data_IF_304911663488
#
_entry.id   IF_304911663488
#
_cell.length_a   1.000
_cell.length_b   1.000
_cell.length_c   1.000
_cell.angle_alpha   90.00
_cell.angle_beta   90.00
_cell.angle_gamma   90.00
#
_symmetry.space_group_name_H-M   'P 1'
#
loop_
_entity.id
_entity.type
_entity.pdbx_description
1 polymer ?
#
# COMPACT_ATOMS: atom_id res chain seq x y z
N UNK A 1 16.97 -25.36 -4.48
CA UNK A 1 15.56 -25.84 -5.02
C UNK A 1 14.95 -24.04 -5.17
N UNK A 2 15.12 -23.50 -6.32
CA UNK A 2 14.30 -22.16 -6.76
C UNK A 2 12.80 -22.52 -7.45
N UNK A 3 11.86 -22.38 -5.97
CA UNK A 3 10.48 -22.17 -6.40
C UNK A 3 9.95 -21.13 -6.86
N UNK A 4 9.56 -21.35 -8.31
CA UNK A 4 9.28 -20.33 -9.30
C UNK A 4 7.65 -20.59 -8.92
N UNK A 5 7.18 -19.62 -8.02
CA UNK A 5 6.03 -19.31 -7.54
C UNK A 5 5.52 -18.27 -8.91
N UNK A 6 4.80 -19.46 -9.83
CA UNK A 6 3.73 -18.27 -10.73
C UNK A 6 2.92 -17.49 -10.44
N UNK A 7 3.04 -16.45 -10.61
CA UNK A 7 2.27 -15.39 -9.96
C UNK A 7 0.75 -15.36 -10.90
N UNK A 8 -0.43 -15.51 -10.13
CA UNK A 8 -1.48 -15.65 -10.91
C UNK A 8 -2.16 -14.25 -11.06
N UNK A 9 -2.27 -14.13 -12.06
CA UNK A 9 -3.72 -12.78 -12.59
C UNK A 9 -4.80 -12.98 -12.14
N UNK A 10 -5.65 -12.35 -11.95
CA UNK A 10 -6.94 -11.87 -11.89
C UNK A 10 -7.45 -10.86 -12.44
N UNK A 11 -8.40 -10.80 -13.22
CA UNK A 11 -9.23 -9.51 -13.56
C UNK A 11 -10.23 -9.66 -12.96
N UNK A 12 -11.16 -8.20 -12.78
CA UNK A 12 -12.01 -7.84 -11.89
C UNK A 12 -12.20 -6.77 -13.09
N UNK A 13 -13.91 -6.58 -12.65
CA UNK A 13 -14.79 -5.63 -14.15
C UNK A 13 -15.53 -5.17 -12.41
N UNK A 14 -15.19 -3.73 -12.37
CA UNK A 14 -15.86 -2.97 -11.48
C UNK A 14 -16.60 -1.54 -12.23
N UNK A 15 -16.86 -0.50 -11.27
CA UNK A 15 -16.78 0.83 -12.04
C UNK A 15 -15.94 1.68 -11.72
N UNK A 16 -15.65 3.02 -12.74
CA UNK A 16 -14.46 3.47 -11.83
C UNK A 16 -14.99 4.33 -10.83
N UNK A 17 -15.93 4.69 -10.50
CA UNK A 17 -16.61 5.05 -8.98
C UNK A 17 -15.54 4.38 -7.95
N UNK A 18 -15.76 2.64 -8.12
CA UNK A 18 -15.36 1.99 -7.23
C UNK A 18 -13.71 1.57 -6.59
N UNK A 19 -13.03 1.66 -8.42
CA UNK A 19 -11.53 1.25 -8.49
C UNK A 19 -10.87 3.13 -7.71
N UNK A 20 -11.59 3.67 -7.79
CA UNK A 20 -11.32 5.15 -7.08
C UNK A 20 -11.29 5.23 -5.40
N UNK A 21 -12.47 4.30 -4.92
CA UNK A 21 -12.63 3.96 -3.60
C UNK A 21 -11.64 2.81 -3.12
N UNK A 22 -11.25 1.99 -3.58
CA UNK A 22 -10.28 1.04 -3.70
C UNK A 22 -8.83 2.20 -3.40
N UNK A 23 -8.49 2.95 -4.31
CA UNK A 23 -7.33 3.51 -4.38
C UNK A 23 -7.05 4.71 -3.32
N UNK A 24 -7.96 5.20 -2.55
CA UNK A 24 -8.26 5.65 -1.57
C UNK A 24 -7.92 5.25 -0.08
N UNK A 25 -9.18 3.70 -0.41
CA UNK A 25 -8.32 2.57 0.99
C UNK A 25 -7.08 2.52 0.38
N UNK A 26 -6.33 2.07 -0.32
CA UNK A 26 -5.29 1.73 -0.52
C UNK A 26 -3.89 2.63 -0.24
N UNK A 27 -4.10 3.64 -0.30
CA UNK A 27 -3.88 4.98 -0.08
C UNK A 27 -3.69 5.18 1.67
N UNK A 28 -4.77 5.30 2.18
CA UNK A 28 -4.63 5.15 3.70
C UNK A 28 -4.22 4.09 4.13
N UNK A 29 -3.84 2.99 3.63
CA UNK A 29 -2.79 1.49 4.51
C UNK A 29 -1.65 1.98 3.91
N UNK A 30 -1.35 2.54 2.97
CA UNK A 30 0.51 2.94 2.82
C UNK A 30 0.53 3.61 3.50
N UNK A 31 0.00 4.87 3.72
CA UNK A 31 0.04 6.03 4.68
C UNK A 31 0.45 5.59 6.39
N UNK A 32 -0.64 4.60 6.85
CA UNK A 32 -0.74 3.70 8.19
C UNK A 32 0.70 2.99 8.56
N UNK A 33 1.22 2.26 6.94
CA UNK A 33 2.51 1.87 7.26
C UNK A 33 3.64 2.50 7.47
N UNK A 34 3.64 3.75 6.69
CA UNK A 34 5.08 5.16 5.97
C UNK A 34 4.72 5.62 7.96
N UNK A 35 3.61 5.89 8.69
CA UNK A 35 3.51 6.47 9.81
C UNK A 35 3.86 5.50 10.56
N UNK A 36 3.84 4.16 10.84
CA UNK A 36 4.14 2.84 11.52
C UNK A 36 6.16 3.01 11.41
N UNK A 37 6.62 2.94 10.12
CA UNK A 37 7.86 2.86 9.98
C UNK A 37 8.61 4.31 10.39
N UNK A 38 8.07 5.66 10.00
CA UNK A 38 8.65 7.01 10.56
C UNK A 38 8.56 6.88 12.07
N UNK A 39 7.68 6.36 13.22
CA UNK A 39 7.29 6.12 14.23
C UNK A 39 8.63 5.31 14.84
N UNK A 40 8.61 4.39 14.06
CA UNK A 40 9.34 3.09 15.16
C UNK A 40 10.96 3.89 14.77
N UNK A 41 11.07 4.59 13.58
CA UNK A 41 12.53 5.38 13.53
C UNK A 41 12.64 6.28 14.02
N UNK A 42 11.76 7.16 15.07
CA UNK A 42 11.54 8.06 16.16
C UNK A 42 11.62 9.17 15.51
N UNK A 43 11.06 8.94 13.90
CA UNK A 43 10.89 10.57 13.04
C UNK A 43 9.70 10.95 12.19
N UNK A 44 8.96 10.25 13.79
CA UNK A 44 7.31 10.82 13.45
C UNK A 44 6.60 11.94 13.97
N UNK A 45 6.85 13.30 13.13
CA UNK A 45 6.82 14.52 13.96
C UNK A 45 5.18 14.94 13.38
N UNK A 46 4.03 14.31 13.18
CA UNK A 46 3.28 14.95 13.46
C UNK A 46 2.37 15.14 14.69
N UNK A 47 1.60 16.11 15.07
CA UNK A 47 0.73 16.21 15.89
C UNK A 47 -0.81 15.22 16.07
N UNK A 48 -1.28 14.61 14.97
CA UNK A 48 -2.04 13.46 14.23
C UNK A 48 -2.10 12.66 15.52
N UNK A 49 -3.13 11.80 16.01
CA UNK A 49 -3.05 11.11 16.86
C UNK A 49 -3.00 9.52 15.46
N UNK A 50 -1.98 9.04 15.84
CA UNK A 50 -2.11 7.95 14.95
C UNK A 50 -1.63 6.50 15.67
N UNK A 51 -2.55 5.17 15.38
CA UNK A 51 -2.17 3.96 16.34
C UNK A 51 -1.15 3.22 15.45
N UNK A 52 0.28 2.87 15.46
CA UNK A 52 0.94 1.77 15.13
C UNK A 52 0.35 0.49 14.44
N UNK A 53 1.00 0.31 13.23
CA UNK A 53 0.20 -1.07 12.95
C UNK A 53 0.93 -2.04 13.73
N UNK A 54 0.55 -3.30 13.42
CA UNK A 54 1.30 -4.54 14.42
C UNK A 54 2.38 -5.02 14.15
N UNK A 55 3.47 -4.12 13.85
CA UNK A 55 4.79 -4.59 14.10
C UNK A 55 5.93 -3.77 14.69
N UNK A 56 6.95 -4.74 15.04
CA UNK A 56 8.23 -3.95 15.58
C UNK A 56 9.40 -3.50 14.94
N UNK A 57 9.19 -4.32 13.63
CA UNK A 57 10.61 -3.29 12.88
C UNK A 57 10.44 -2.49 11.67
N UNK A 58 11.11 -1.57 11.57
CA UNK A 58 10.54 -0.29 10.29
C UNK A 58 11.12 -1.02 9.31
N UNK A 59 11.79 -1.97 9.23
CA UNK A 59 11.72 -2.48 7.51
C UNK A 59 10.18 -3.11 6.91
N UNK A 60 9.74 -4.03 8.32
CA UNK A 60 8.59 -4.52 8.24
C UNK A 60 8.19 -3.67 7.27
N UNK A 61 7.29 -2.36 8.15
CA UNK A 61 6.44 -1.69 7.75
C UNK A 61 7.02 -1.29 6.96
N UNK A 62 8.12 -0.74 6.15
CA UNK A 62 8.37 0.00 4.57
C UNK A 62 8.41 -1.30 3.74
N UNK A 63 8.42 -1.87 3.92
CA UNK A 63 8.16 -3.33 3.06
C UNK A 63 6.67 -3.57 2.45
N UNK A 64 5.43 -3.47 3.35
CA UNK A 64 4.50 -3.56 3.34
C UNK A 64 3.87 -2.06 2.88
N UNK A 65 4.47 -0.86 3.36
CA UNK A 65 4.11 0.42 2.60
C UNK A 65 4.24 0.29 1.06
N UNK A 66 5.80 -0.21 0.60
CA UNK A 66 5.97 -0.50 -0.15
C UNK A 66 5.19 -1.51 -1.04
N UNK A 67 4.50 -2.33 -0.71
CA UNK A 67 4.05 -3.10 -1.07
C UNK A 67 2.44 -2.71 -2.04
N UNK A 68 1.91 -1.73 -1.10
CA UNK A 68 0.77 -1.09 -1.18
C UNK A 68 1.25 -0.14 -2.29
N UNK A 69 1.78 0.50 -2.48
CA UNK A 69 2.84 1.72 -3.28
C UNK A 69 2.83 0.86 -4.42
N UNK A 70 2.96 -0.33 -4.74
CA UNK A 70 3.03 -1.03 -6.13
C UNK A 70 1.60 -1.18 -6.35
N UNK A 71 1.08 -1.78 -5.76
CA UNK A 71 -0.43 -1.94 -5.91
C UNK A 71 -1.20 -0.33 -6.67
N UNK A 72 -1.31 0.29 -5.44
CA UNK A 72 -1.58 1.69 -6.41
C UNK A 72 -1.15 2.23 -7.63
N UNK A 73 0.35 2.11 -7.83
CA UNK A 73 0.62 2.17 -9.22
C UNK A 73 0.30 1.58 -9.91
N UNK A 74 0.08 0.16 -10.19
CA UNK A 74 -0.43 -0.85 -11.16
C UNK A 74 -1.85 -0.40 -11.35
N UNK A 75 -2.91 -0.09 -10.42
CA UNK A 75 -4.23 0.09 -11.05
C UNK A 75 -4.13 1.66 -11.66
N UNK A 76 -3.49 2.94 -11.30
CA UNK A 76 -3.04 4.11 -11.65
C UNK A 76 -2.71 4.13 -13.06
N UNK A 77 -1.75 3.16 -13.47
CA UNK A 77 -1.19 2.63 -14.81
C UNK A 77 -2.25 2.19 -15.74
N UNK A 78 -3.13 1.30 -15.29
CA UNK A 78 -4.61 0.95 -16.09
C UNK A 78 -5.33 1.68 -16.16
N UNK A 79 -5.54 2.48 -15.05
CA UNK A 79 -6.83 3.73 -15.70
C UNK A 79 -6.33 4.47 -16.23
N UNK A 80 -4.86 4.90 -16.45
CA UNK A 80 -4.12 6.16 -17.69
C UNK A 80 -4.56 5.71 -19.24
N UNK A 81 -4.04 3.98 -18.85
CA UNK A 81 -3.94 3.11 -20.20
C UNK A 81 -5.56 3.01 -20.94
N UNK A 82 -6.54 3.69 -20.46
CA UNK A 82 -7.92 3.07 -20.79
C UNK A 82 -8.71 4.36 -20.74
N UNK A 83 -7.91 5.51 -20.52
CA UNK A 83 -8.47 6.97 -21.54
C UNK A 83 -7.87 7.50 -23.00
#
# INVERSE_FOLDING_TARGET
MKTSTTQRKTTLILENADVLQILDALNDRAQAWENTEASLLGKFESEDIFIPEECDEPSEASEIAQHFRDIISTIEVQLNNHN
#
